data_IF_618046091398
#
_entry.id   IF_618046091398
#
_cell.length_a   1.000
_cell.length_b   1.000
_cell.length_c   1.000
_cell.angle_alpha   90.00
_cell.angle_beta   90.00
_cell.angle_gamma   90.00
#
_symmetry.space_group_name_H-M   'P 1'
#
loop_
_entity.id
_entity.type
_entity.pdbx_description
1 polymer ?
#
# COMPACT_ATOMS: atom_id res chain seq x y z
N UNK A 1 8.86 -8.36 -17.04
CA UNK A 1 8.21 -7.49 -15.88
C UNK A 1 7.18 -7.99 -16.12
N UNK A 2 6.79 -7.77 -14.50
CA UNK A 2 5.45 -8.24 -13.83
C UNK A 2 4.13 -7.23 -13.44
N UNK A 3 2.85 -7.43 -13.62
CA UNK A 3 2.20 -6.32 -12.34
C UNK A 3 1.26 -6.87 -11.86
N UNK A 4 0.41 -6.20 -10.94
CA UNK A 4 -0.04 -6.74 -10.08
C UNK A 4 -0.72 -5.65 -9.51
N UNK A 5 -2.20 -5.36 -9.55
CA UNK A 5 -3.19 -4.70 -9.34
C UNK A 5 -3.67 -4.96 -7.43
N UNK A 6 -3.28 -4.11 -6.99
CA UNK A 6 -3.86 -3.90 -5.36
C UNK A 6 -4.67 -3.06 -5.20
N UNK A 7 -5.86 -3.10 -4.61
CA UNK A 7 -6.79 -1.96 -4.14
C UNK A 7 -6.41 -1.39 -2.27
N UNK A 8 -6.29 -0.45 -2.43
CA UNK A 8 -5.46 0.06 -1.12
C UNK A 8 -6.53 1.27 -0.68
N UNK A 9 -6.86 0.81 1.00
CA UNK A 9 -7.75 1.48 1.89
C UNK A 9 -6.96 1.72 3.06
N UNK A 10 -6.16 2.91 3.35
CA UNK A 10 -5.12 3.17 4.81
C UNK A 10 -5.88 4.47 5.38
N UNK A 11 -6.73 4.29 6.42
CA UNK A 11 -7.32 5.37 7.45
C UNK A 11 -5.67 6.11 8.00
N UNK A 12 -6.14 7.74 7.93
CA UNK A 12 -4.85 8.86 8.39
C UNK A 12 -4.25 7.79 10.00
N UNK A 13 -4.77 6.96 10.53
CA UNK A 13 -4.72 6.83 11.90
C UNK A 13 -3.36 5.29 11.41
N UNK A 14 -3.86 4.56 10.64
CA UNK A 14 -3.19 3.62 10.17
C UNK A 14 -1.77 4.25 9.72
N UNK A 15 -2.26 4.98 8.64
CA UNK A 15 -1.01 5.63 8.03
C UNK A 15 0.16 5.87 9.16
N UNK A 16 -0.53 6.83 9.76
CA UNK A 16 0.43 7.14 10.60
C UNK A 16 1.45 6.11 11.81
N UNK A 17 1.17 5.15 11.79
CA UNK A 17 1.68 3.83 12.77
C UNK A 17 2.70 3.59 11.36
N UNK A 18 2.34 3.50 10.60
CA UNK A 18 2.93 2.90 9.12
C UNK A 18 4.46 4.11 9.14
N UNK A 19 3.94 5.48 8.97
CA UNK A 19 5.35 6.53 8.59
C UNK A 19 5.98 6.79 10.14
N UNK A 20 5.27 5.98 11.49
CA UNK A 20 5.98 6.29 12.26
C UNK A 20 7.37 4.73 12.63
N UNK A 21 7.04 4.38 11.60
CA UNK A 21 7.67 2.96 11.73
C UNK A 21 7.60 1.99 12.44
N UNK A 22 6.56 2.16 12.81
CA UNK A 22 5.56 1.07 14.10
C UNK A 22 5.07 -0.31 12.98
N UNK A 23 4.86 0.02 11.95
CA UNK A 23 5.05 -1.36 10.54
C UNK A 23 5.68 -0.13 9.75
N UNK A 24 6.22 -1.63 8.95
CA UNK A 24 7.02 -0.97 7.22
C UNK A 24 6.50 -1.54 6.34
N UNK A 25 5.81 -2.38 6.23
CA UNK A 25 5.29 -3.33 5.36
C UNK A 25 3.67 -3.26 4.98
N UNK A 26 3.35 -2.81 4.14
CA UNK A 26 1.63 -3.01 3.69
C UNK A 26 1.89 -4.53 3.53
N UNK A 27 0.70 -5.33 3.93
CA UNK A 27 0.59 -6.66 3.59
C UNK A 27 -1.29 -6.53 2.95
N UNK A 28 -1.39 -6.91 2.02
CA UNK A 28 -2.70 -7.09 1.39
C UNK A 28 -2.85 -8.11 0.30
N UNK A 29 -4.20 -8.02 0.05
CA UNK A 29 -4.71 -8.48 -1.15
C UNK A 29 -4.94 -8.60 -2.54
N UNK A 30 -3.97 -8.94 -3.69
CA UNK A 30 -4.28 -8.50 -4.91
C UNK A 30 -5.41 -8.81 -5.92
N UNK A 31 -6.11 -8.04 -6.66
CA UNK A 31 -7.53 -8.22 -6.97
C UNK A 31 -7.38 -9.98 -8.18
N UNK A 32 -6.32 -10.60 -8.40
CA UNK A 32 -6.24 -11.85 -8.46
C UNK A 32 -6.20 -13.11 -7.26
N UNK A 33 -6.19 -12.63 -6.57
CA UNK A 33 -6.19 -13.47 -5.39
C UNK A 33 -4.47 -13.53 -4.32
N UNK A 34 -3.37 -13.11 -5.38
CA UNK A 34 -2.12 -13.30 -4.47
C UNK A 34 -2.17 -12.58 -3.13
N UNK A 35 -1.06 -12.89 -2.34
CA UNK A 35 -0.72 -11.96 -0.88
C UNK A 35 0.63 -11.30 -1.72
N UNK A 36 0.41 -10.08 -0.98
CA UNK A 36 1.25 -8.83 -1.60
C UNK A 36 1.60 -8.37 -0.32
N UNK A 37 3.32 -8.50 -0.35
CA UNK A 37 3.73 -7.35 0.72
C UNK A 37 4.83 -6.35 0.15
N UNK A 38 5.04 -5.11 0.64
CA UNK A 38 5.93 -4.31 -0.14
C UNK A 38 5.71 -2.96 0.92
N UNK A 39 6.75 -2.11 0.70
CA UNK A 39 7.05 -1.31 1.84
C UNK A 39 6.35 0.24 1.76
N UNK A 40 5.35 0.16 2.77
CA UNK A 40 4.94 1.39 3.00
C UNK A 40 5.14 2.76 2.33
N UNK A 41 6.55 3.12 2.19
CA UNK A 41 7.41 4.48 1.45
C UNK A 41 7.15 4.08 0.05
N UNK A 42 6.55 3.34 -0.43
CA UNK A 42 6.11 3.45 -2.00
C UNK A 42 4.80 4.09 -2.25
N UNK A 43 3.93 4.18 -1.04
CA UNK A 43 3.04 5.20 -1.36
C UNK A 43 2.79 6.46 -0.35
N UNK A 44 4.01 6.63 -0.08
CA UNK A 44 3.79 8.27 0.70
C UNK A 44 3.73 9.10 -0.04
N UNK A 45 3.93 9.56 -1.58
CA UNK A 45 3.53 10.04 -2.34
C UNK A 45 1.80 10.29 -2.58
N UNK A 46 1.87 9.47 -2.71
CA UNK A 46 -0.25 9.16 -2.55
C UNK A 46 -0.59 9.29 -1.01
N UNK A 47 -0.37 10.17 -0.25
CA UNK A 47 -0.98 10.27 1.05
C UNK A 47 -1.73 11.76 0.73
N UNK A 48 -3.23 11.36 1.45
CA UNK A 48 -4.01 12.30 1.16
C UNK A 48 -4.43 12.63 2.37
N UNK A 49 -5.14 13.88 2.63
CA UNK A 49 -5.64 13.99 4.45
C UNK A 49 -6.31 12.86 4.49
N UNK A 50 -7.01 12.24 4.24
CA UNK A 50 -7.85 11.42 4.70
C UNK A 50 -7.30 9.79 4.99
N UNK A 51 -6.38 9.75 4.34
CA UNK A 51 -5.00 8.82 4.45
C UNK A 51 -4.82 8.43 2.57
N UNK A 52 -4.51 6.98 2.50
CA UNK A 52 -4.28 6.39 1.39
C UNK A 52 -5.93 5.69 0.54
N UNK A 53 -6.52 5.90 -0.85
CA UNK A 53 -7.68 5.38 -1.21
C UNK A 53 -7.00 5.19 -2.68
N UNK A 54 -7.13 4.29 -3.19
CA UNK A 54 -7.63 3.58 -4.51
C UNK A 54 -6.59 2.65 -5.30
N UNK A 55 -6.93 2.43 -6.60
CA UNK A 55 -6.21 1.09 -6.83
C UNK A 55 -4.63 1.48 -7.55
N UNK A 56 -3.54 0.40 -7.42
CA UNK A 56 -2.51 1.18 -7.57
C UNK A 56 -1.95 -0.46 -8.28
N UNK A 57 -1.09 -0.03 -9.76
CA UNK A 57 -0.41 -1.24 -10.10
C UNK A 57 1.02 -1.37 -9.30
N UNK A 58 1.15 -2.14 -9.00
CA UNK A 58 2.43 -2.46 -8.75
C UNK A 58 3.31 -3.54 -10.18
N UNK A 59 4.61 -2.90 -10.57
CA UNK A 59 5.29 -3.26 -11.26
C UNK A 59 6.73 -4.00 -10.81
N UNK A 60 7.10 -5.04 -11.03
CA UNK A 60 8.28 -6.07 -10.54
C UNK A 60 8.73 -6.94 -11.33
N UNK A 61 9.79 -7.60 -11.38
CA UNK A 61 10.46 -8.69 -11.44
C UNK A 61 10.35 -10.23 -11.05
#
# INVERSE_FOLDING_TARGET
MQEIIVDIQIGPEEWIKLYNGAARDVHTTARDGRSVRFPARILSRFYLRDGIRGSFRILFD
#
